data_IF_663703421685
#
_entry.id   IF_663703421685
#
_cell.length_a   1.000
_cell.length_b   1.000
_cell.length_c   1.000
_cell.angle_alpha   90.00
_cell.angle_beta   90.00
_cell.angle_gamma   90.00
#
_symmetry.space_group_name_H-M   'P 1'
#
loop_
_entity.id
_entity.type
_entity.pdbx_description
1 polymer ?
#
# COMPACT_ATOMS: atom_id res chain seq x y z
N UNK A 1 -11.87 -25.92 2.27
CA UNK A 1 -11.93 -24.14 3.08
C UNK A 1 -10.72 -24.29 3.88
N UNK A 2 -9.93 -23.38 3.63
CA UNK A 2 -8.94 -23.14 4.80
C UNK A 2 -9.29 -22.84 6.12
N UNK A 3 -9.41 -23.88 7.20
CA UNK A 3 -9.17 -24.19 8.26
C UNK A 3 -9.05 -22.72 8.92
N UNK A 4 -9.98 -21.51 9.13
CA UNK A 4 -9.66 -20.23 10.37
C UNK A 4 -10.02 -20.46 11.68
N UNK A 5 -10.50 -20.92 12.13
CA UNK A 5 -10.72 -21.43 13.56
C UNK A 5 -9.72 -20.65 14.72
N UNK A 6 -8.20 -21.07 14.18
CA UNK A 6 -7.01 -20.85 15.17
C UNK A 6 -7.42 -19.16 14.77
N UNK A 7 -7.52 -18.21 14.41
CA UNK A 7 -7.71 -17.06 14.22
C UNK A 7 -9.52 -16.90 14.68
N UNK A 8 -9.89 -17.51 15.28
CA UNK A 8 -11.44 -17.01 16.18
C UNK A 8 -11.23 -16.27 17.14
N UNK A 9 -10.07 -15.95 17.74
CA UNK A 9 -10.06 -15.44 19.35
C UNK A 9 -9.08 -13.78 18.73
N UNK A 10 -9.20 -13.48 17.38
CA UNK A 10 -8.51 -12.36 17.05
C UNK A 10 -9.68 -11.38 17.19
N UNK A 11 -9.33 -10.51 18.05
CA UNK A 11 -10.59 -9.21 17.82
C UNK A 11 -10.58 -8.17 16.76
N UNK A 12 -11.50 -7.91 16.29
CA UNK A 12 -12.13 -7.01 15.01
C UNK A 12 -11.40 -5.79 14.94
N UNK A 13 -10.69 -5.66 16.17
CA UNK A 13 -9.55 -4.35 16.44
C UNK A 13 -8.47 -4.70 15.96
N UNK A 14 -7.94 -5.73 16.45
CA UNK A 14 -6.42 -6.43 16.32
C UNK A 14 -6.61 -6.74 15.10
N UNK A 15 -7.81 -7.36 13.64
CA UNK A 15 -7.49 -7.97 12.83
C UNK A 15 -7.23 -6.26 12.17
N UNK A 16 -8.19 -5.34 12.18
CA UNK A 16 -7.82 -4.12 11.83
C UNK A 16 -6.63 -3.28 11.82
N UNK A 17 -5.59 -3.83 12.84
CA UNK A 17 -4.68 -2.97 13.16
C UNK A 17 -3.38 -3.60 12.28
N UNK A 18 -4.18 -5.21 11.89
CA UNK A 18 -2.80 -5.97 11.21
C UNK A 18 -3.13 -5.48 9.84
N UNK A 19 -4.31 -5.05 9.23
CA UNK A 19 -4.61 -4.53 7.94
C UNK A 19 -3.71 -3.02 7.76
N UNK A 20 -4.17 -2.38 8.90
CA UNK A 20 -3.62 -1.09 8.14
C UNK A 20 -2.17 -0.74 8.79
N UNK A 21 -1.39 -2.03 9.49
CA UNK A 21 -0.23 -1.90 9.46
C UNK A 21 0.98 -2.84 8.21
N UNK A 22 -0.21 -3.73 7.18
CA UNK A 22 0.34 -4.08 5.95
C UNK A 22 0.59 -3.03 5.38
N UNK A 23 -0.95 -2.14 5.13
CA UNK A 23 -0.55 -0.99 4.50
C UNK A 23 0.35 -0.08 4.88
N UNK A 24 0.72 0.20 5.58
CA UNK A 24 2.00 0.92 6.30
C UNK A 24 3.46 0.26 5.48
N UNK A 25 2.99 -1.28 5.88
CA UNK A 25 4.66 -1.66 5.56
C UNK A 25 4.31 -1.44 4.01
N UNK A 26 3.68 -1.84 2.90
CA UNK A 26 3.37 -1.71 1.77
C UNK A 26 3.93 -0.50 0.89
N UNK A 27 3.33 0.61 1.74
CA UNK A 27 4.05 2.08 1.33
C UNK A 27 5.26 2.67 2.11
N UNK A 28 5.89 1.85 2.86
CA UNK A 28 7.34 1.98 3.17
C UNK A 28 8.02 1.25 2.18
N UNK A 29 7.79 0.06 1.37
CA UNK A 29 8.53 -1.03 0.80
C UNK A 29 8.22 0.05 -0.67
N UNK A 30 7.36 0.38 -1.09
CA UNK A 30 7.21 1.25 -2.15
C UNK A 30 8.01 2.67 -2.85
N UNK A 31 8.68 3.02 -1.12
CA UNK A 31 9.26 4.61 -1.04
C UNK A 31 11.04 3.62 -1.35
N UNK A 32 10.91 2.27 -1.10
CA UNK A 32 12.22 1.55 -1.55
C UNK A 32 12.69 1.70 -2.98
N UNK A 33 11.63 1.35 -3.07
CA UNK A 33 12.15 0.90 -4.93
C UNK A 33 12.89 2.05 -5.99
N UNK A 34 13.77 1.38 -6.54
CA UNK A 34 14.58 2.63 -6.93
C UNK A 34 13.83 3.50 -8.64
N UNK A 35 14.53 4.61 -8.82
CA UNK A 35 14.14 5.33 -9.16
C UNK A 35 13.80 5.08 -10.69
N UNK A 36 14.95 4.40 -11.36
CA UNK A 36 14.54 3.50 -12.71
C UNK A 36 13.54 2.71 -13.07
N UNK A 37 13.18 2.39 -11.99
CA UNK A 37 12.08 1.18 -11.98
C UNK A 37 10.25 2.35 -11.83
N UNK A 38 10.60 3.29 -11.35
CA UNK A 38 9.27 4.68 -11.15
C UNK A 38 9.41 4.62 -12.09
N UNK A 39 9.80 4.90 -13.25
CA UNK A 39 9.73 5.44 -14.58
C UNK A 39 9.93 4.85 -15.20
N UNK A 40 10.04 3.59 -15.03
CA UNK A 40 9.93 2.31 -16.13
C UNK A 40 9.35 2.57 -17.82
N UNK A 41 9.89 2.09 -19.02
CA UNK A 41 9.12 2.99 -20.14
C UNK A 41 8.89 4.52 -20.45
N UNK A 42 9.90 5.23 -19.46
CA UNK A 42 9.44 7.10 -19.97
C UNK A 42 10.92 7.03 -20.14
N UNK A 43 10.94 7.86 -21.21
CA UNK A 43 11.99 8.82 -22.10
C UNK A 43 12.45 9.90 -20.45
N UNK A 44 13.67 9.95 -20.30
CA UNK A 44 14.36 11.03 -19.51
C UNK A 44 13.77 12.28 -19.08
N UNK A 45 13.37 12.84 -20.54
CA UNK A 45 12.68 13.78 -20.92
C UNK A 45 11.42 14.46 -20.45
N UNK A 46 10.77 12.95 -20.53
CA UNK A 46 9.31 13.11 -20.02
C UNK A 46 8.88 12.64 -19.14
N UNK A 47 9.84 13.12 -18.10
CA UNK A 47 9.17 12.59 -16.70
C UNK A 47 8.92 13.31 -15.91
N UNK A 48 7.80 13.33 -16.26
CA UNK A 48 6.68 14.63 -15.14
C UNK A 48 6.49 13.95 -13.83
N UNK A 49 6.36 14.55 -12.75
CA UNK A 49 5.99 14.58 -11.44
C UNK A 49 4.51 13.26 -11.17
N UNK A 50 3.91 13.54 -12.08
CA UNK A 50 2.53 12.38 -11.99
C UNK A 50 2.77 11.30 -12.73
N UNK A 51 4.17 11.33 -13.73
CA UNK A 51 4.72 9.83 -13.82
C UNK A 51 5.07 8.92 -12.37
N UNK A 52 5.44 9.41 -11.22
CA UNK A 52 5.98 9.18 -10.30
C UNK A 52 5.06 8.15 -10.00
N UNK A 53 5.25 6.37 -10.42
CA UNK A 53 4.46 5.62 -9.84
C UNK A 53 4.32 5.54 -8.25
N UNK A 54 5.69 5.88 -7.16
CA UNK A 54 5.62 6.03 -5.55
C UNK A 54 4.46 6.97 -5.14
N UNK A 55 3.91 8.02 -5.58
CA UNK A 55 3.16 8.95 -5.68
C UNK A 55 1.78 8.38 -5.55
N UNK A 56 1.37 7.65 -6.60
CA UNK A 56 0.17 6.98 -7.19
C UNK A 56 0.11 6.10 -6.21
N UNK A 57 1.05 5.40 -6.28
CA UNK A 57 1.27 3.90 -4.63
C UNK A 57 0.79 4.50 -3.48
N UNK A 58 1.26 5.19 -2.91
CA UNK A 58 1.00 6.05 -1.90
C UNK A 58 -0.65 6.90 -1.43
N UNK A 59 -0.90 7.43 -2.67
CA UNK A 59 -2.18 7.62 -2.59
C UNK A 59 -3.16 7.03 -2.89
N UNK A 60 -3.13 5.83 -3.51
CA UNK A 60 -4.13 4.44 -3.58
C UNK A 60 -3.88 4.02 -2.18
N UNK A 61 -3.05 3.65 -1.20
CA UNK A 61 -2.67 3.12 -0.21
C UNK A 61 -3.46 3.86 0.98
N UNK A 62 -3.10 5.57 0.65
CA UNK A 62 -3.97 6.62 1.70
C UNK A 62 -5.51 6.15 1.34
N UNK A 63 -6.03 6.06 0.25
CA UNK A 63 -7.22 5.61 0.17
C UNK A 63 -7.75 4.50 0.92
N UNK A 64 -7.05 3.43 0.27
CA UNK A 64 -7.43 2.44 0.90
C UNK A 64 -7.72 2.05 2.78
N UNK A 65 -6.30 3.20 3.20
CA UNK A 65 -6.24 2.84 4.79
C UNK A 65 -7.54 3.85 5.03
N UNK A 66 -7.78 5.01 4.75
CA UNK A 66 -8.77 6.09 4.80
C UNK A 66 -10.53 5.21 5.01
N UNK A 67 -10.69 4.54 4.01
CA UNK A 67 -11.74 3.72 3.87
C UNK A 67 -11.81 2.94 4.77
N UNK A 68 -10.82 1.78 4.83
CA UNK A 68 -11.23 0.57 5.73
C UNK A 68 -11.03 1.15 7.32
N UNK A 69 -10.38 2.17 7.63
CA UNK A 69 -10.35 3.27 8.78
C UNK A 69 -12.19 3.50 9.60
N UNK A 70 -12.34 3.87 8.37
CA UNK A 70 -13.75 4.95 8.52
C UNK A 70 -15.09 4.32 8.15
N UNK A 71 -15.01 2.58 7.66
CA UNK A 71 -16.05 2.31 6.73
C UNK A 71 -15.78 0.74 7.65
#
# INVERSE_FOLDING_TARGET
MFNFDWLSGVSQETAKMIFLSLYALIGFLVLLLPTEYVYQGIAKEDRHWWNNLKLWSIAVLSILASIYNHF
#
